data_IF_672163669454
#
_entry.id   IF_672163669454
#
_cell.length_a   1.000
_cell.length_b   1.000
_cell.length_c   1.000
_cell.angle_alpha   90.00
_cell.angle_beta   90.00
_cell.angle_gamma   90.00
#
_symmetry.space_group_name_H-M   'P 1'
#
loop_
_entity.id
_entity.type
_entity.pdbx_description
1 polymer ?
#
# COMPACT_ATOMS: atom_id res chain seq x y z
N UNK A 1 11.22 -7.28 3.41
CA UNK A 1 10.51 -8.86 3.13
C UNK A 1 9.12 -8.46 3.43
N UNK A 2 8.55 -7.91 4.27
CA UNK A 2 6.95 -8.05 4.33
C UNK A 2 6.44 -7.47 3.08
N UNK A 3 7.06 -6.51 2.74
CA UNK A 3 6.41 -5.77 1.52
C UNK A 3 6.43 -6.51 0.48
N UNK A 4 7.93 -7.16 0.07
CA UNK A 4 8.59 -7.54 -1.27
C UNK A 4 8.18 -9.15 -1.27
N UNK A 5 8.03 -10.11 0.04
CA UNK A 5 7.72 -11.30 -0.35
C UNK A 5 6.30 -11.97 0.66
N UNK A 6 6.38 -12.28 1.55
CA UNK A 6 5.21 -12.70 2.48
C UNK A 6 5.00 -12.24 3.71
N UNK A 7 3.32 -11.28 3.83
CA UNK A 7 2.07 -11.60 2.81
C UNK A 7 2.42 -10.67 2.00
N UNK A 8 3.48 -9.79 1.17
CA UNK A 8 3.59 -8.39 0.46
C UNK A 8 2.89 -9.13 -1.19
N UNK A 9 4.09 -8.17 -1.90
CA UNK A 9 3.85 -8.40 -3.12
C UNK A 9 4.26 -10.04 -3.90
N UNK A 10 4.70 -10.88 -3.68
CA UNK A 10 5.48 -12.02 -3.88
C UNK A 10 3.90 -13.14 -3.83
N UNK A 11 3.05 -13.02 -2.55
CA UNK A 11 1.91 -13.24 -2.09
C UNK A 11 0.81 -13.02 -2.51
N UNK A 12 0.57 -11.74 -2.69
CA UNK A 12 -0.59 -10.88 -4.04
C UNK A 12 -0.55 -11.47 -5.02
N UNK A 13 0.55 -11.56 -5.88
CA UNK A 13 0.44 -11.58 -7.38
C UNK A 13 0.58 -13.11 -7.29
N UNK A 14 1.16 -14.48 -6.79
CA UNK A 14 1.17 -15.65 -7.12
C UNK A 14 -0.61 -15.84 -6.72
N UNK A 15 -1.25 -15.35 -5.82
CA UNK A 15 -2.77 -15.45 -5.70
C UNK A 15 -3.50 -15.25 -6.87
N UNK A 16 -3.29 -14.20 -6.98
CA UNK A 16 -3.66 -13.61 -8.85
C UNK A 16 -3.37 -14.26 -9.93
N UNK A 17 -2.14 -14.90 -10.17
CA UNK A 17 -1.79 -15.80 -11.18
C UNK A 17 -2.19 -17.23 -10.86
N UNK A 18 -2.37 -17.65 -9.67
CA UNK A 18 -3.56 -19.08 -10.06
C UNK A 18 -4.90 -18.82 -10.30
N UNK A 19 -5.42 -17.75 -11.01
CA UNK A 19 -7.07 -17.49 -11.07
C UNK A 19 -7.23 -18.13 -12.39
N UNK A 20 -7.73 -19.14 -12.45
CA UNK A 20 -8.10 -19.67 -13.66
C UNK A 20 -9.10 -19.46 -14.69
N UNK A 21 -10.19 -18.45 -14.01
CA UNK A 21 -11.77 -18.20 -14.50
C UNK A 21 -11.61 -16.66 -14.46
N UNK A 22 -10.73 -16.07 -14.94
CA UNK A 22 -10.44 -14.77 -15.15
C UNK A 22 -9.65 -14.28 -16.43
N UNK A 23 -10.07 -13.46 -17.29
CA UNK A 23 -9.07 -13.47 -18.21
C UNK A 23 -7.64 -12.52 -17.91
N UNK A 24 -6.62 -13.61 -19.27
CA UNK A 24 -5.00 -12.78 -19.39
C UNK A 24 -4.89 -11.75 -18.72
N UNK A 25 -5.34 -10.63 -19.30
CA UNK A 25 -5.06 -9.31 -18.54
C UNK A 25 -5.25 -8.88 -17.46
N UNK A 26 -6.31 -10.16 -16.58
CA UNK A 26 -6.71 -9.82 -15.39
C UNK A 26 -5.60 -10.08 -14.15
N UNK A 27 -5.00 -11.34 -15.00
CA UNK A 27 -3.98 -12.57 -14.28
C UNK A 27 -2.70 -11.89 -14.42
N UNK A 28 -2.51 -10.96 -15.06
CA UNK A 28 -1.06 -10.65 -15.52
C UNK A 28 -1.30 -8.76 -15.33
N UNK A 29 -2.08 -8.37 -15.33
CA UNK A 29 -1.94 -7.20 -15.04
C UNK A 29 -2.00 -6.72 -13.54
N UNK A 30 -2.12 -5.48 -13.67
CA UNK A 30 -2.35 -5.05 -11.98
C UNK A 30 -2.77 -3.68 -11.87
N UNK A 31 -3.31 -3.09 -10.81
CA UNK A 31 -3.42 -2.05 -10.63
C UNK A 31 -2.46 -1.36 -9.53
N UNK A 32 -2.06 -0.18 -9.73
CA UNK A 32 -0.32 -0.14 -9.06
C UNK A 32 -1.06 0.41 -7.40
N UNK A 33 -2.21 0.94 -7.25
CA UNK A 33 -2.73 1.48 -6.13
C UNK A 33 -2.73 0.05 -5.51
N UNK A 34 -3.50 -0.88 -5.76
CA UNK A 34 -3.85 -1.77 -4.91
C UNK A 34 -2.39 -2.82 -4.65
N UNK A 35 -1.63 -2.97 -5.39
CA UNK A 35 -0.38 -3.26 -5.05
C UNK A 35 0.29 -3.23 -4.37
N UNK A 36 0.91 -1.89 -4.75
CA UNK A 36 1.91 -0.93 -3.60
C UNK A 36 1.58 -0.75 -2.61
N UNK A 37 -0.11 -0.27 -2.44
CA UNK A 37 -1.27 -0.38 -0.99
C UNK A 37 -0.93 -1.68 -0.07
N UNK A 38 -0.85 -2.64 -0.77
CA UNK A 38 -1.03 -3.92 -0.33
C UNK A 38 0.10 -4.52 0.07
N UNK A 39 1.52 -4.21 -0.30
CA UNK A 39 2.98 -4.14 -0.03
C UNK A 39 2.70 -3.47 1.70
N UNK A 40 2.68 -1.75 1.06
CA UNK A 40 2.88 -1.55 2.41
C UNK A 40 2.01 -1.70 4.04
N UNK A 41 0.68 -1.75 3.21
CA UNK A 41 -0.35 -2.48 4.27
C UNK A 41 0.53 -3.81 5.05
N UNK A 42 0.87 -4.85 4.52
CA UNK A 42 1.45 -6.00 4.61
C UNK A 42 2.57 -5.61 5.38
N UNK A 43 3.38 -4.44 5.06
CA UNK A 43 4.47 -3.91 6.52
C UNK A 43 3.74 -3.72 7.80
N UNK A 44 2.53 -3.34 8.17
CA UNK A 44 1.72 -2.60 8.70
C UNK A 44 1.69 -4.20 9.78
N UNK A 45 1.02 -5.33 9.47
CA UNK A 45 1.04 -6.92 9.85
C UNK A 45 2.30 -7.51 11.05
N UNK A 46 3.34 -6.76 10.23
CA UNK A 46 4.09 -7.27 11.17
C UNK A 46 4.30 -7.29 12.27
N UNK A 47 3.68 -6.59 12.73
CA UNK A 47 3.30 -6.54 14.78
C UNK A 47 2.36 -7.57 14.90
N UNK A 48 1.37 -7.97 14.25
CA UNK A 48 0.62 -8.59 14.63
C UNK A 48 1.15 -10.18 14.34
N UNK A 49 1.94 -10.40 13.49
CA UNK A 49 2.63 -11.65 13.23
C UNK A 49 3.92 -11.66 13.97
N UNK A 50 4.38 -10.77 14.83
CA UNK A 50 5.30 -11.08 16.20
C UNK A 50 6.69 -10.75 15.24
N UNK A 51 7.01 -10.81 14.16
CA UNK A 51 8.41 -10.65 13.58
C UNK A 51 8.79 -9.45 13.87
N UNK A 52 8.31 -8.05 14.11
CA UNK A 52 9.19 -6.86 15.22
C UNK A 52 9.41 -6.99 16.44
N UNK A 53 10.49 -7.77 16.24
CA UNK A 53 10.97 -8.18 17.87
C UNK A 53 12.28 -7.82 18.23
N UNK A 54 12.48 -6.37 17.95
CA UNK A 54 13.69 -5.68 18.06
C UNK A 54 12.77 -3.91 17.70
N UNK A 55 13.11 -3.11 18.86
CA UNK A 55 12.28 -1.60 18.66
C UNK A 55 12.97 -1.23 17.49
N UNK A 56 13.97 -1.14 16.61
CA UNK A 56 14.32 -0.47 15.69
C UNK A 56 14.20 -0.99 14.75
N UNK A 57 13.63 -2.07 14.53
CA UNK A 57 12.92 -2.74 13.31
C UNK A 57 11.83 -2.17 13.02
N UNK A 58 11.15 -2.17 13.92
CA UNK A 58 9.65 -1.19 13.96
C UNK A 58 10.21 0.14 13.71
N UNK A 59 10.55 0.72 14.33
CA UNK A 59 11.35 1.90 13.85
C UNK A 59 11.57 2.20 12.55
N UNK A 60 12.31 1.51 12.02
CA UNK A 60 12.61 1.25 10.35
C UNK A 60 11.58 1.06 9.59
N UNK A 61 10.37 0.24 10.23
CA UNK A 61 9.25 -0.18 9.28
C UNK A 61 8.29 1.42 9.63
N UNK A 62 8.37 2.40 10.60
CA UNK A 62 7.47 3.90 10.41
C UNK A 62 8.57 4.67 9.75
N UNK A 63 9.59 4.29 9.77
CA UNK A 63 10.09 5.60 8.92
C UNK A 63 10.15 5.41 7.18
N UNK A 64 9.61 3.89 7.11
CA UNK A 64 9.66 3.49 5.24
C UNK A 64 8.16 4.23 5.26
N UNK A 65 7.18 4.20 6.06
CA UNK A 65 5.56 4.42 6.26
C UNK A 65 5.45 6.01 6.18
N UNK A 66 6.58 6.84 7.37
CA UNK A 66 6.79 8.16 6.78
C UNK A 66 7.08 8.41 5.42
N UNK A 67 7.94 7.94 4.88
CA UNK A 67 8.88 8.27 3.52
C UNK A 67 7.70 7.87 2.30
N UNK A 68 6.66 7.02 2.58
CA UNK A 68 5.33 6.85 1.34
C UNK A 68 4.32 7.70 1.98
N UNK A 69 4.48 8.33 3.32
CA UNK A 69 3.13 9.72 3.48
C UNK A 69 4.09 10.88 3.12
N UNK A 70 5.23 11.21 2.50
CA UNK A 70 5.92 12.31 2.65
C UNK A 70 5.82 12.06 0.88
N UNK A 71 5.94 11.30 0.21
CA UNK A 71 5.77 10.86 -1.79
C UNK A 71 4.22 11.79 -2.04
N UNK A 72 2.94 11.48 -1.34
CA UNK A 72 1.88 12.01 -1.42
C UNK A 72 2.14 13.63 -1.51
N UNK A 73 2.77 13.85 -0.78
CA UNK A 73 2.85 15.69 -0.72
C UNK A 73 3.78 16.20 -1.97
N UNK A 74 5.41 15.62 -2.05
CA UNK A 74 6.67 15.26 -3.13
C UNK A 74 5.94 15.57 -4.47
N UNK A 75 5.48 14.53 -4.57
CA UNK A 75 4.52 14.24 -6.27
C UNK A 75 3.98 15.09 -6.47
N UNK A 76 2.69 14.84 -5.65
CA UNK A 76 1.54 16.59 -6.26
C UNK A 76 1.80 17.70 -6.19
N UNK A 77 3.39 18.20 -4.87
CA UNK A 77 3.82 19.25 -5.23
C UNK A 77 4.50 19.09 -6.92
N UNK A 78 5.61 18.20 -7.00
CA UNK A 78 6.14 18.42 -8.91
C UNK A 78 4.81 18.60 -9.70
N UNK A 79 3.93 17.33 -10.05
CA UNK A 79 3.16 17.29 -10.76
C UNK A 79 1.91 18.49 -11.03
N UNK A 80 1.08 19.12 -9.71
CA UNK A 80 -0.35 20.16 -9.62
C UNK A 80 0.34 20.86 -9.18
N UNK A 81 1.69 21.06 -8.31
CA UNK A 81 2.02 22.77 -8.12
C UNK A 81 3.05 23.55 -8.22
N UNK A 82 3.37 22.66 -9.25
CA UNK A 82 4.72 23.58 -9.79
C UNK A 82 6.22 23.73 -9.14
N UNK A 83 6.43 22.39 -8.09
CA UNK A 83 7.66 22.97 -7.26
C UNK A 83 8.77 22.29 -7.85
N UNK A 84 9.95 22.32 -7.85
CA UNK A 84 11.08 22.26 -8.24
C UNK A 84 11.40 20.92 -7.93
N UNK A 85 12.48 20.56 -8.44
CA UNK A 85 13.08 19.34 -8.07
C UNK A 85 13.72 19.85 -6.56
N UNK A 86 14.84 20.61 -6.14
CA UNK A 86 15.00 21.39 -5.20
C UNK A 86 14.11 21.72 -4.17
N UNK A 87 12.84 22.03 -4.04
CA UNK A 87 11.88 22.29 -2.86
C UNK A 87 11.58 20.86 -2.86
N UNK A 88 11.35 20.00 -3.63
CA UNK A 88 11.00 18.51 -3.56
C UNK A 88 11.99 17.78 -2.77
N UNK A 89 13.49 17.84 -2.69
CA UNK A 89 14.69 17.24 -2.25
C UNK A 89 14.52 17.91 -0.81
N UNK A 90 14.54 19.27 -0.80
CA UNK A 90 14.37 20.61 0.63
C UNK A 90 13.49 19.75 1.55
N UNK A 91 11.81 19.43 0.65
CA UNK A 91 10.91 18.81 1.77
C UNK A 91 11.24 17.16 2.59
N UNK A 92 11.76 16.81 1.63
CA UNK A 92 12.12 15.13 2.12
C UNK A 92 13.22 15.05 2.71
N UNK A 93 14.15 16.32 3.22
CA UNK A 93 15.34 16.38 4.40
C UNK A 93 14.61 16.77 5.07
N UNK A 94 13.44 17.47 5.25
CA UNK A 94 13.02 18.73 6.64
C UNK A 94 12.29 17.66 7.24
N UNK A 95 11.52 16.56 6.28
CA UNK A 95 10.37 15.72 7.25
C UNK A 95 10.99 14.74 7.62
N UNK A 96 11.81 13.74 7.29
CA UNK A 96 13.11 12.56 7.61
C UNK A 96 14.21 12.99 7.68
N UNK A 97 15.09 11.61 8.21
CA UNK A 97 16.20 11.30 7.81
C UNK A 97 16.79 10.93 6.84
N UNK A 98 16.06 10.85 5.48
CA UNK A 98 17.28 11.02 4.51
C UNK A 98 18.12 11.43 3.85
N UNK A 99 19.28 10.70 3.55
CA UNK A 99 20.60 11.12 3.02
C UNK A 99 20.22 11.28 1.78
N UNK A 100 20.74 12.30 1.25
CA UNK A 100 20.96 13.69 0.07
C UNK A 100 20.93 13.10 -1.37
N UNK A 101 21.71 11.86 -0.84
CA UNK A 101 21.86 11.46 -2.68
C UNK A 101 20.39 10.74 -2.87
N UNK A 102 20.13 9.85 -2.20
CA UNK A 102 18.49 9.28 -2.20
C UNK A 102 17.53 9.97 -2.20
N UNK A 103 17.80 11.43 -1.24
CA UNK A 103 16.43 12.69 -1.78
C UNK A 103 16.38 12.92 -3.31
N UNK A 104 17.60 12.67 -3.70
CA UNK A 104 18.22 13.36 -4.98
C UNK A 104 17.97 12.24 -6.01
N UNK A 105 18.03 10.78 -5.88
CA UNK A 105 17.33 10.10 -7.27
C UNK A 105 16.38 9.77 -6.76
N UNK A 106 15.33 10.01 -5.75
CA UNK A 106 14.03 9.67 -5.33
C UNK A 106 13.23 11.02 -6.02
N UNK A 107 13.59 12.33 -5.75
CA UNK A 107 12.87 13.14 -6.74
C UNK A 107 13.53 13.12 -8.12
N UNK A 108 14.33 12.64 -9.18
CA UNK A 108 14.42 12.26 -9.82
C UNK A 108 13.18 11.17 -10.56
N UNK A 109 13.63 10.30 -9.57
CA UNK A 109 12.37 9.10 -10.07
C UNK A 109 10.95 9.78 -10.28
N UNK A 110 10.61 10.53 -9.44
CA UNK A 110 8.96 10.91 -9.20
C UNK A 110 9.41 11.79 -10.63
N UNK A 111 10.07 12.41 -10.97
CA UNK A 111 9.96 14.02 -11.99
C UNK A 111 10.20 12.71 -13.27
N UNK A 112 9.97 11.22 -13.03
CA UNK A 112 9.95 10.49 -14.48
C UNK A 112 9.12 9.65 -14.29
N UNK A 113 8.35 9.50 -13.39
CA UNK A 113 7.00 8.32 -13.38
C UNK A 113 6.24 9.07 -12.56
N UNK A 114 5.29 10.09 -13.13
CA UNK A 114 4.32 10.66 -12.30
C UNK A 114 3.20 9.98 -12.00
N UNK A 115 2.81 10.02 -10.53
CA UNK A 115 1.07 9.24 -9.67
C UNK A 115 2.19 7.94 -9.17
N UNK A 116 3.20 7.47 -9.72
CA UNK A 116 3.70 5.86 -8.80
C UNK A 116 3.70 6.65 -7.80
N UNK A 117 4.25 6.89 -7.10
CA UNK A 117 4.77 7.27 -5.64
C UNK A 117 3.84 7.57 -5.24
N UNK A 118 2.35 8.07 -5.92
CA UNK A 118 1.58 7.92 -4.51
C UNK A 118 0.64 7.00 -4.49
N UNK A 119 0.68 5.65 -5.36
CA UNK A 119 0.22 4.17 -5.09
C UNK A 119 0.42 3.86 -3.22
N UNK A 120 1.69 3.78 -2.76
CA UNK A 120 1.65 2.93 -2.06
C UNK A 120 0.60 3.42 -0.67
N UNK A 121 0.53 5.37 -0.75
CA UNK A 121 -0.14 5.31 0.68
C UNK A 121 -1.60 5.58 0.44
N UNK A 122 -1.93 5.48 -0.59
CA UNK A 122 -3.32 5.52 -0.94
C UNK A 122 -3.87 4.59 -0.73
N UNK A 123 -3.46 3.73 -1.34
CA UNK A 123 -3.75 2.11 -1.65
C UNK A 123 -3.83 1.59 0.23
N UNK A 124 -3.04 1.65 0.75
CA UNK A 124 -2.27 1.61 1.81
C UNK A 124 -3.88 2.54 2.91
N UNK A 125 -3.92 3.36 3.23
CA UNK A 125 -5.05 4.06 3.47
C UNK A 125 -6.45 3.49 3.56
N UNK A 126 -6.62 3.17 1.96
CA UNK A 126 -8.02 2.59 1.78
C UNK A 126 -7.81 1.03 2.13
N UNK A 127 -7.05 0.00 1.94
CA UNK A 127 -7.56 -0.80 2.83
C UNK A 127 -7.25 -1.21 3.99
N UNK A 128 -6.51 -0.01 4.82
CA UNK A 128 -7.09 0.17 6.47
C UNK A 128 -8.23 0.80 6.75
N UNK A 129 -9.03 1.44 6.01
CA UNK A 129 -10.30 2.18 6.09
C UNK A 129 -11.34 0.71 5.83
N UNK A 130 -11.12 0.22 5.07
CA UNK A 130 -12.03 -1.21 5.02
C UNK A 130 -12.12 -2.12 5.56
N UNK A 131 -10.90 -2.40 5.99
CA UNK A 131 -10.57 -3.08 7.72
C UNK A 131 -11.15 -2.41 8.97
N UNK A 132 -10.99 -1.62 9.18
CA UNK A 132 -11.72 -0.67 10.09
C UNK A 132 -12.88 -0.42 9.78
N UNK A 133 -13.70 -0.33 8.98
CA UNK A 133 -15.24 -0.48 8.34
C UNK A 133 -15.99 -1.88 8.61
N UNK A 134 -15.01 -3.18 8.62
CA UNK A 134 -15.63 -4.66 8.11
C UNK A 134 -15.38 -4.75 9.79
N UNK A 135 -14.38 -4.24 10.41
CA UNK A 135 -14.23 -4.43 12.23
C UNK A 135 -15.59 -3.78 12.89
N UNK A 136 -16.05 -2.65 12.29
CA UNK A 136 -16.82 -1.87 13.05
C UNK A 136 -18.21 -2.30 12.93
N UNK A 137 -18.23 -3.12 11.46
CA UNK A 137 -19.87 -3.39 11.07
C UNK A 137 -20.26 -5.13 11.53
N UNK A 138 -19.17 -6.14 11.49
CA UNK A 138 -18.88 -7.29 12.50
C UNK A 138 -18.33 -7.62 13.52
N UNK A 139 -18.05 -6.75 14.44
CA UNK A 139 -17.51 -6.79 15.96
C UNK A 139 -16.73 -8.06 16.01
N UNK A 140 -17.39 -8.51 17.15
CA UNK A 140 -16.75 -9.93 17.64
C UNK A 140 -16.64 -11.08 16.45
N UNK A 141 -17.64 -10.74 15.41
CA UNK A 141 -17.83 -11.79 13.69
C UNK A 141 -16.70 -11.42 13.11
N UNK A 142 -15.63 -10.37 12.82
CA UNK A 142 -14.64 -10.18 12.50
C UNK A 142 -13.51 -11.43 12.10
N UNK A 143 -13.20 -11.77 10.99
CA UNK A 143 -11.57 -12.81 11.39
C UNK A 143 -10.80 -12.00 10.14
N UNK A 144 -9.73 -11.27 10.53
CA UNK A 144 -8.83 -10.70 10.12
C UNK A 144 -8.42 -11.76 8.81
N UNK A 145 -8.43 -12.85 8.64
CA UNK A 145 -8.03 -14.26 7.65
C UNK A 145 -9.16 -13.90 6.32
N UNK A 146 -10.26 -13.78 7.06
CA UNK A 146 -11.36 -13.49 6.44
C UNK A 146 -11.62 -12.21 5.16
N UNK A 147 -10.99 -11.31 5.91
CA UNK A 147 -10.73 -10.34 5.10
C UNK A 147 -9.97 -9.95 4.57
N UNK A 148 -8.34 -10.39 4.70
CA UNK A 148 -7.48 -10.96 3.71
C UNK A 148 -7.46 -12.08 2.50
N UNK A 149 -8.78 -12.71 2.57
CA UNK A 149 -8.85 -13.67 1.37
C UNK A 149 -9.71 -12.72 0.99
N UNK A 150 -10.58 -11.93 1.14
CA UNK A 150 -11.71 -11.05 0.57
C UNK A 150 -10.92 -10.01 -0.08
N UNK A 151 -10.18 -9.33 0.60
CA UNK A 151 -9.19 -8.65 -0.50
C UNK A 151 -8.09 -9.19 -1.63
N UNK A 152 -8.02 -10.20 -1.44
CA UNK A 152 -6.89 -10.96 -2.48
C UNK A 152 -7.60 -11.87 -3.59
N UNK A 153 -8.88 -12.79 -3.11
CA UNK A 153 -9.20 -13.59 -3.87
C UNK A 153 -9.66 -12.83 -5.14
N UNK A 154 -9.82 -11.83 -5.80
CA UNK A 154 -9.95 -11.54 -7.20
C UNK A 154 -9.21 -11.29 -8.03
N UNK A 155 -8.09 -11.22 -7.51
CA UNK A 155 -6.48 -10.57 -7.47
C UNK A 155 -6.45 -8.73 -7.72
N UNK A 156 -5.82 -7.80 -8.22
CA UNK A 156 -5.69 -6.55 -8.13
C UNK A 156 -7.08 -5.60 -8.90
N UNK A 157 -7.52 -4.97 -8.41
CA UNK A 157 -8.63 -4.26 -8.96
C UNK A 157 -8.69 -2.75 -8.49
N UNK A 158 -9.10 -1.91 -9.12
CA UNK A 158 -8.94 -0.20 -8.85
C UNK A 158 -9.90 -0.39 -7.04
N UNK A 159 -9.44 1.05 -6.53
CA UNK A 159 -9.56 0.92 -5.23
C UNK A 159 -11.00 1.17 -5.15
N UNK A 160 -11.88 2.20 -5.96
CA UNK A 160 -13.03 2.09 -5.85
C UNK A 160 -14.27 0.37 -5.58
N UNK A 161 -13.49 -0.38 -6.59
CA UNK A 161 -13.90 -1.53 -6.76
C UNK A 161 -13.77 -2.36 -5.58
N UNK A 162 -12.30 -2.45 -4.63
CA UNK A 162 -12.18 -2.79 -3.76
C UNK A 162 -13.28 -2.54 -2.79
N UNK A 163 -13.49 -0.82 -2.40
CA UNK A 163 -14.76 -0.79 -1.21
C UNK A 163 -15.85 -1.15 -1.95
N UNK A 164 -16.54 -1.32 -3.03
CA UNK A 164 -17.72 -1.79 -3.04
C UNK A 164 -17.48 -3.59 -2.90
N UNK A 165 -16.89 -4.29 -3.19
CA UNK A 165 -16.62 -5.87 -2.59
C UNK A 165 -16.50 -5.44 -1.30
N UNK A 166 -15.98 -5.62 -0.47
CA UNK A 166 -15.59 -5.52 0.84
C UNK A 166 -17.41 -5.28 1.01
N UNK A 167 -17.68 -3.92 0.90
CA UNK A 167 -19.50 -3.59 1.08
C UNK A 167 -20.00 -4.62 0.89
N UNK A 168 -20.28 -5.30 -0.32
CA UNK A 168 -21.11 -6.79 -0.63
C UNK A 168 -20.75 -7.63 0.72
N UNK A 169 -19.17 -7.70 0.94
CA UNK A 169 -18.65 -8.66 2.04
C UNK A 169 -19.21 -9.05 3.25
N UNK A 170 -18.90 -7.67 3.37
CA UNK A 170 -19.68 -7.23 4.94
C UNK A 170 -21.43 -7.74 5.63
N UNK A 171 -21.93 -7.26 3.93
CA UNK A 171 -23.40 -7.86 4.08
C UNK A 171 -23.91 -9.33 3.82
N UNK A 172 -22.83 -10.42 3.80
CA UNK A 172 -22.90 -11.07 3.52
C UNK A 172 -22.68 -11.91 4.84
N UNK A 173 -21.65 -11.28 6.00
CA UNK A 173 -21.72 -11.74 6.77
C UNK A 173 -22.58 -11.53 8.36
N UNK A 174 -23.18 -10.52 8.12
CA UNK A 174 -24.35 -10.05 8.49
C UNK A 174 -25.59 -10.52 9.25
#
# INVERSE_FOLDING_TARGET
YLHEAIPGHHFQIAIQQELKDVPAFRRFGGETAFAEGWGLYAESLGKDLGVYTDPYQYFGRLQGELWRAIRLVVDTGLHSKGWTREQVIDYMKANSAVENTDAVAEAERYIAIPGQALAYKIGELEIQKQKQKAQAALGAKFDPRAFHAEVLKDGSVPLQVLEAKIDRWIKSQS
#
